data_IF_013010265734
#
_entry.id   IF_013010265734
#
_cell.length_a   1.000
_cell.length_b   1.000
_cell.length_c   1.000
_cell.angle_alpha   90.00
_cell.angle_beta   90.00
_cell.angle_gamma   90.00
#
_symmetry.space_group_name_H-M   'P 1'
#
loop_
_entity.id
_entity.type
_entity.pdbx_description
1 polymer ?
#
# COMPACT_ATOMS: atom_id res chain seq x y z
N UNK A 1 -42.13 33.41 22.02
CA UNK A 1 -42.16 32.94 20.93
C UNK A 1 -42.28 33.77 19.99
N UNK A 2 -41.54 33.23 18.59
CA UNK A 2 -41.56 34.46 17.64
C UNK A 2 -42.04 34.07 16.69
N UNK A 3 -43.06 34.71 15.42
CA UNK A 3 -43.58 34.11 14.40
C UNK A 3 -42.95 34.95 13.04
N UNK A 4 -42.42 34.33 12.16
CA UNK A 4 -42.23 35.02 10.95
C UNK A 4 -43.07 35.59 10.02
N UNK A 5 -42.99 36.85 10.19
CA UNK A 5 -43.66 37.90 9.45
C UNK A 5 -43.97 37.85 8.13
N UNK A 6 -43.04 36.96 7.64
CA UNK A 6 -43.57 36.73 5.86
C UNK A 6 -43.98 35.48 5.56
N UNK A 7 -43.58 34.53 6.70
CA UNK A 7 -43.67 32.60 6.36
C UNK A 7 -44.88 32.55 6.81
N UNK A 8 -45.27 33.34 7.99
CA UNK A 8 -46.24 32.42 9.55
C UNK A 8 -45.70 31.75 10.17
N UNK A 9 -44.43 31.05 10.04
CA UNK A 9 -43.91 30.08 10.54
C UNK A 9 -43.68 30.02 12.34
N UNK A 10 -43.55 29.47 13.30
CA UNK A 10 -43.37 29.75 14.60
C UNK A 10 -42.02 29.33 14.79
N UNK A 11 -41.33 30.48 15.30
CA UNK A 11 -39.60 30.33 15.05
C UNK A 11 -39.60 30.22 16.53
N UNK A 12 -38.07 28.98 16.90
CA UNK A 12 -37.38 28.95 18.51
C UNK A 12 -37.06 30.47 18.62
N UNK A 13 -36.84 30.50 20.29
CA UNK A 13 -36.65 31.94 20.91
C UNK A 13 -35.46 32.14 20.47
N UNK A 14 -33.94 31.28 20.47
CA UNK A 14 -32.84 31.29 19.74
C UNK A 14 -32.50 32.29 18.14
N UNK A 15 -33.32 31.58 17.56
CA UNK A 15 -33.60 31.94 16.25
C UNK A 15 -33.26 33.18 15.41
N UNK A 16 -32.20 34.03 15.00
CA UNK A 16 -32.07 34.90 14.34
C UNK A 16 -32.47 35.22 13.23
N UNK A 17 -32.72 34.09 12.23
CA UNK A 17 -33.54 34.21 11.32
C UNK A 17 -34.56 33.22 10.54
N UNK A 18 -35.13 33.47 10.24
CA UNK A 18 -35.70 32.53 9.67
C UNK A 18 -35.65 31.30 8.37
N UNK A 19 -35.15 30.08 8.82
CA UNK A 19 -34.82 29.23 7.76
C UNK A 19 -35.40 28.51 6.05
N UNK A 20 -36.65 29.43 6.54
CA UNK A 20 -37.37 29.27 5.18
C UNK A 20 -37.27 30.34 4.08
N UNK A 21 -37.42 31.41 4.64
CA UNK A 21 -37.48 32.63 4.35
C UNK A 21 -36.16 33.82 4.12
N UNK A 22 -35.32 33.12 5.29
CA UNK A 22 -34.14 34.24 5.72
C UNK A 22 -34.62 35.14 6.09
N UNK A 23 -35.47 35.64 6.14
CA UNK A 23 -36.25 37.00 7.05
C UNK A 23 -35.72 37.27 8.44
N UNK A 24 -35.05 38.32 8.83
CA UNK A 24 -34.35 38.63 9.85
C UNK A 24 -35.69 38.79 11.03
N UNK A 25 -35.61 37.86 12.06
CA UNK A 25 -36.47 38.25 13.21
C UNK A 25 -36.38 39.24 14.00
N UNK A 26 -37.34 40.04 13.99
CA UNK A 26 -37.54 41.35 14.82
C UNK A 26 -38.40 41.16 15.71
N UNK A 27 -38.26 41.01 16.64
CA UNK A 27 -39.17 41.02 18.60
C UNK A 27 -38.57 41.94 19.13
N UNK A 28 -39.24 43.48 19.14
CA UNK A 28 -39.30 44.35 19.93
C UNK A 28 -39.02 43.78 21.37
N UNK A 29 -40.06 43.07 21.55
CA UNK A 29 -40.64 42.84 23.38
C UNK A 29 -39.55 41.31 23.88
N UNK A 30 -38.67 40.79 23.09
CA UNK A 30 -38.10 39.72 23.23
C UNK A 30 -36.61 39.65 24.18
N UNK A 31 -36.42 39.01 25.04
CA UNK A 31 -35.31 39.33 25.57
C UNK A 31 -33.95 39.17 24.83
N UNK A 32 -32.87 39.64 25.28
CA UNK A 32 -31.75 39.92 24.38
C UNK A 32 -31.27 38.69 24.11
N UNK A 33 -30.73 38.55 22.77
CA UNK A 33 -30.87 36.99 21.56
C UNK A 33 -29.39 36.29 22.21
N UNK A 34 -28.57 37.09 23.20
CA UNK A 34 -27.57 36.48 23.54
C UNK A 34 -27.52 35.70 24.80
N UNK A 35 -28.73 35.58 25.33
CA UNK A 35 -28.72 33.90 26.77
C UNK A 35 -29.31 33.12 26.84
N UNK A 36 -29.76 32.76 25.47
CA UNK A 36 -30.20 31.87 25.11
C UNK A 36 -29.49 30.72 24.48
N UNK A 37 -29.45 29.63 25.41
CA UNK A 37 -27.92 28.78 25.10
C UNK A 37 -28.87 27.88 24.09
N UNK A 38 -27.73 27.71 22.32
CA UNK A 38 -28.21 26.88 21.30
C UNK A 38 -28.73 25.60 21.86
N UNK A 39 -29.82 24.78 20.93
CA UNK A 39 -30.33 23.84 21.08
C UNK A 39 -29.07 22.90 20.61
N UNK A 40 -28.26 23.33 19.62
CA UNK A 40 -27.18 22.38 19.45
C UNK A 40 -25.52 22.16 20.21
N UNK A 41 -25.21 21.47 20.11
CA UNK A 41 -24.30 21.07 21.12
C UNK A 41 -22.81 21.35 20.44
N UNK A 42 -21.87 22.46 20.87
CA UNK A 42 -20.63 23.42 20.72
C UNK A 42 -19.43 22.41 20.08
N UNK A 43 -19.52 20.73 21.35
CA UNK A 43 -18.62 20.37 21.29
C UNK A 43 -18.54 19.26 20.11
N UNK A 44 -17.72 19.53 19.07
CA UNK A 44 -17.81 18.33 18.16
C UNK A 44 -16.95 17.29 19.39
N UNK A 45 -18.11 16.07 18.94
CA UNK A 45 -17.15 15.02 19.46
C UNK A 45 -15.54 14.74 18.78
N UNK A 46 -14.73 14.64 19.62
CA UNK A 46 -13.22 14.20 19.11
C UNK A 46 -13.62 12.95 18.55
N UNK A 47 -13.44 12.37 17.32
CA UNK A 47 -13.45 10.52 17.24
C UNK A 47 -11.59 10.60 17.51
N UNK A 48 -11.45 10.08 18.58
CA UNK A 48 -10.04 10.01 19.17
C UNK A 48 -9.31 9.20 17.16
N UNK A 49 -8.29 9.72 17.40
CA UNK A 49 -7.59 9.30 16.37
C UNK A 49 -6.77 7.70 16.78
N UNK A 50 -7.23 7.13 15.94
CA UNK A 50 -6.99 5.31 16.56
C UNK A 50 -5.41 5.36 16.04
N UNK A 51 -4.99 5.01 17.52
CA UNK A 51 -3.43 5.14 17.59
C UNK A 51 -2.85 3.63 16.71
N UNK A 52 -2.05 4.05 15.89
CA UNK A 52 -1.38 3.03 14.97
C UNK A 52 -1.10 1.96 15.74
N UNK A 53 -0.10 2.16 17.01
CA UNK A 53 0.00 0.94 17.59
C UNK A 53 -1.51 0.17 18.23
N UNK A 54 -2.35 0.31 18.36
CA UNK A 54 -4.00 -0.33 19.15
C UNK A 54 -4.33 -0.97 17.54
N UNK A 55 -4.17 -0.18 16.52
CA UNK A 55 -4.44 -1.15 15.54
C UNK A 55 -3.11 -2.13 14.73
N UNK A 56 -1.97 -2.22 15.11
CA UNK A 56 -1.27 -2.82 14.66
C UNK A 56 -1.33 -4.37 15.73
N UNK A 57 -1.60 -3.99 16.92
CA UNK A 57 -1.45 -4.97 17.25
C UNK A 57 -3.16 -6.22 17.55
N UNK A 58 -4.03 -5.12 17.19
CA UNK A 58 -5.89 -5.63 16.23
C UNK A 58 -5.72 -6.84 15.65
N UNK A 59 -4.81 -6.18 14.65
CA UNK A 59 -4.57 -6.83 13.52
C UNK A 59 -3.25 -8.07 13.82
N UNK A 60 -2.32 -8.23 14.46
CA UNK A 60 -1.68 -9.27 14.81
C UNK A 60 -2.28 -9.97 15.49
N UNK A 61 -3.37 -9.71 16.29
CA UNK A 61 -4.17 -11.10 17.09
C UNK A 61 -5.40 -11.54 16.12
N UNK A 62 -5.91 -10.97 15.09
CA UNK A 62 -6.62 -11.31 13.97
C UNK A 62 -5.98 -12.48 13.29
N UNK A 63 -4.33 -12.11 12.79
CA UNK A 63 -3.80 -12.88 12.07
C UNK A 63 -3.05 -14.32 12.57
N UNK A 64 -3.03 -14.13 14.12
CA UNK A 64 -2.32 -14.98 14.53
C UNK A 64 -3.63 -15.82 14.68
N UNK A 65 -5.08 -15.30 15.12
CA UNK A 65 -5.91 -16.25 15.94
C UNK A 65 -6.56 -16.73 14.77
N UNK A 66 -6.50 -16.23 13.33
CA UNK A 66 -6.83 -17.11 11.63
C UNK A 66 -5.91 -18.69 11.95
N UNK A 67 -3.98 -18.25 11.90
CA UNK A 67 -3.50 -19.16 11.78
C UNK A 67 -3.95 -20.47 12.55
N UNK A 68 -3.84 -20.34 14.12
CA UNK A 68 -4.04 -21.17 15.08
C UNK A 68 -5.21 -21.73 15.03
N UNK A 69 -6.43 -21.38 14.10
CA UNK A 69 -7.85 -21.54 14.00
C UNK A 69 -7.80 -22.49 12.89
N UNK A 70 -6.71 -21.89 11.82
CA UNK A 70 -6.46 -23.16 10.82
C UNK A 70 -5.88 -24.07 11.06
N UNK A 71 -4.88 -24.00 11.66
CA UNK A 71 -4.12 -25.15 12.16
C UNK A 71 -4.56 -26.59 13.44
N UNK A 72 -5.75 -25.62 13.90
CA UNK A 72 -6.14 -26.43 15.01
C UNK A 72 -7.31 -27.54 13.97
N UNK A 73 -8.24 -27.37 12.91
CA UNK A 73 -9.07 -27.55 11.76
C UNK A 73 -7.95 -28.51 11.27
N UNK A 74 -6.95 -28.06 11.09
CA UNK A 74 -5.88 -29.64 10.00
C UNK A 74 -5.45 -30.62 11.09
N UNK A 75 -5.36 -30.50 12.34
CA UNK A 75 -5.16 -31.19 12.97
C UNK A 75 -5.81 -32.50 13.47
N UNK A 76 -7.29 -31.54 13.52
CA UNK A 76 -8.56 -32.44 14.28
C UNK A 76 -9.40 -32.74 13.30
N UNK A 77 -9.69 -31.88 12.02
CA UNK A 77 -10.89 -32.70 11.45
C UNK A 77 -10.09 -32.67 10.25
N UNK A 78 -8.85 -32.01 9.46
CA UNK A 78 -8.85 -32.42 8.70
C UNK A 78 -7.45 -32.83 8.18
N UNK A 79 -6.84 -34.41 9.05
CA UNK A 79 -5.72 -35.10 8.75
C UNK A 79 -5.03 -35.68 8.06
N UNK A 80 -6.08 -35.82 6.27
CA UNK A 80 -5.24 -36.23 5.57
C UNK A 80 -4.90 -35.18 4.57
N UNK A 81 -4.91 -33.84 4.73
CA UNK A 81 -4.17 -32.61 4.00
C UNK A 81 -3.95 -31.98 4.63
N UNK A 82 -2.71 -31.37 4.21
CA UNK A 82 -1.77 -29.84 4.87
C UNK A 82 -2.39 -28.50 4.26
N UNK A 83 -3.77 -28.29 4.12
CA UNK A 83 -4.23 -27.52 3.50
C UNK A 83 -3.91 -26.03 4.32
N UNK A 84 -3.88 -26.25 5.57
CA UNK A 84 -3.55 -25.31 6.76
C UNK A 84 -2.18 -24.11 6.36
N UNK A 85 -0.97 -25.22 5.96
CA UNK A 85 0.41 -24.62 6.02
C UNK A 85 -0.34 -23.50 4.77
N UNK A 86 -0.59 -23.35 3.88
CA UNK A 86 -1.41 -22.53 2.65
C UNK A 86 -1.75 -20.73 3.67
N UNK A 87 -2.70 -21.43 4.22
CA UNK A 87 -3.28 -20.17 4.90
C UNK A 87 -2.48 -19.78 6.20
N UNK A 88 -1.64 -20.14 7.12
CA UNK A 88 -0.49 -20.17 7.69
C UNK A 88 1.03 -19.10 6.90
N UNK A 89 1.20 -19.76 5.80
CA UNK A 89 2.20 -19.19 5.09
C UNK A 89 1.79 -17.83 4.67
N UNK A 90 0.53 -17.45 4.12
CA UNK A 90 -0.15 -15.99 3.83
C UNK A 90 0.21 -15.28 5.18
N UNK A 91 -0.97 -16.16 6.05
CA UNK A 91 -0.62 -14.89 6.88
C UNK A 91 0.74 -14.65 7.63
N UNK A 92 1.77 -15.50 7.63
CA UNK A 92 3.13 -15.11 7.95
C UNK A 92 3.46 -13.85 7.23
N UNK A 93 3.57 -14.07 6.02
CA UNK A 93 4.00 -12.96 4.65
C UNK A 93 3.19 -11.71 5.43
N UNK A 94 1.63 -11.82 5.67
CA UNK A 94 0.90 -10.65 5.68
C UNK A 94 1.46 -10.14 7.06
N UNK A 95 2.19 -10.43 7.90
CA UNK A 95 2.11 -10.26 9.42
C UNK A 95 3.68 -9.43 9.27
N UNK A 96 4.30 -10.06 8.37
CA UNK A 96 5.87 -9.60 8.41
C UNK A 96 5.54 -8.16 7.56
N UNK A 97 5.20 -8.21 5.90
CA UNK A 97 4.71 -7.27 5.59
C UNK A 97 4.09 -5.89 6.19
N UNK A 98 3.30 -6.38 7.52
CA UNK A 98 2.89 -4.90 8.18
C UNK A 98 3.83 -4.26 9.61
N UNK A 99 4.82 -5.51 9.67
CA UNK A 99 5.51 -4.42 11.16
C UNK A 99 6.55 -2.94 10.35
N UNK A 100 6.79 -2.91 9.34
CA UNK A 100 7.09 -1.70 8.74
C UNK A 100 6.50 -0.75 8.92
N UNK A 101 4.87 -1.14 8.17
CA UNK A 101 4.07 0.13 8.34
C UNK A 101 2.93 0.48 9.60
N UNK A 102 3.14 -0.90 10.32
CA UNK A 102 1.90 -0.28 11.16
C UNK A 102 2.58 -0.41 12.79
N UNK A 103 3.46 -1.01 13.05
CA UNK A 103 4.54 -1.77 13.92
C UNK A 103 5.86 -0.94 14.75
N UNK A 104 6.60 -0.88 13.15
CA UNK A 104 7.76 -0.42 13.62
C UNK A 104 7.97 0.58 12.45
N UNK A 105 8.06 2.01 12.43
CA UNK A 105 8.14 2.66 11.27
C UNK A 105 9.39 3.25 11.60
N UNK A 106 10.41 3.01 12.34
CA UNK A 106 11.46 3.13 12.45
C UNK A 106 12.52 2.08 11.97
N UNK A 107 12.20 1.07 11.42
CA UNK A 107 13.48 0.19 11.14
C UNK A 107 13.63 0.68 9.79
N UNK A 108 15.03 -0.24 9.51
CA UNK A 108 15.93 0.20 8.53
C UNK A 108 15.15 -0.59 7.11
N UNK A 109 14.97 0.03 6.09
CA UNK A 109 14.00 -0.54 5.05
C UNK A 109 14.56 -1.84 4.67
N UNK A 110 16.29 -1.75 4.57
CA UNK A 110 16.83 -2.91 3.84
C UNK A 110 16.38 -3.85 4.57
N UNK A 111 16.58 -4.13 5.97
CA UNK A 111 15.96 -5.06 7.05
C UNK A 111 14.91 -5.90 6.04
N UNK A 112 14.05 -4.68 6.48
CA UNK A 112 12.43 -4.73 6.35
C UNK A 112 12.04 -5.72 4.46
N UNK A 113 12.87 -5.05 3.53
CA UNK A 113 13.07 -6.01 2.43
C UNK A 113 13.75 -7.36 2.35
N UNK A 114 14.44 -7.67 3.49
CA UNK A 114 14.68 -9.13 3.52
C UNK A 114 14.26 -10.04 4.69
N UNK A 115 13.97 -9.27 5.36
CA UNK A 115 12.58 -10.11 6.09
C UNK A 115 11.14 -10.59 5.28
N UNK A 116 11.23 -9.79 4.34
CA UNK A 116 9.76 -9.72 3.29
C UNK A 116 10.64 -11.16 2.39
N UNK A 117 11.18 -10.94 1.63
CA UNK A 117 11.94 -12.05 1.39
C UNK A 117 12.23 -12.86 1.52
N UNK A 118 12.46 -13.44 2.74
CA UNK A 118 13.10 -15.21 3.64
C UNK A 118 11.11 -15.00 4.06
N UNK A 119 10.12 -14.31 4.37
CA UNK A 119 9.36 -14.37 4.89
C UNK A 119 7.99 -15.17 3.36
N UNK A 120 8.35 -15.08 2.40
CA UNK A 120 7.93 -15.52 1.13
C UNK A 120 8.53 -16.94 0.86
N UNK A 121 9.84 -17.14 0.91
CA UNK A 121 10.94 -17.86 0.56
C UNK A 121 10.25 -19.42 1.69
N UNK A 122 9.80 -18.95 3.08
CA UNK A 122 9.65 -19.77 4.45
C UNK A 122 7.86 -20.26 3.44
N UNK A 123 7.05 -19.29 2.84
CA UNK A 123 5.86 -19.54 2.67
C UNK A 123 6.16 -20.48 1.45
N UNK A 124 6.94 -20.45 0.32
CA UNK A 124 7.16 -21.17 -0.63
C UNK A 124 7.47 -22.53 -0.82
N UNK A 125 8.34 -22.57 0.54
CA UNK A 125 8.63 -23.92 1.58
C UNK A 125 7.57 -24.89 1.93
N UNK A 126 6.66 -23.62 2.36
CA UNK A 126 5.32 -24.66 3.11
C UNK A 126 4.46 -25.46 2.10
N UNK A 127 4.66 -24.26 0.92
CA UNK A 127 3.78 -24.97 -0.03
C UNK A 127 4.17 -26.49 -0.99
N UNK A 128 6.16 -26.85 -0.47
CA UNK A 128 6.38 -28.05 -1.21
C UNK A 128 5.76 -29.32 -0.48
N UNK A 129 5.23 -29.00 0.73
CA UNK A 129 4.61 -30.12 1.78
C UNK A 129 2.88 -30.72 0.74
N UNK A 130 2.57 -29.34 0.25
CA UNK A 130 1.14 -29.41 -0.01
C UNK A 130 1.19 -29.81 -2.13
N UNK A 131 2.47 -29.80 -2.52
CA UNK A 131 2.36 -30.29 -3.92
C UNK A 131 2.94 -31.49 -4.02
N UNK A 132 4.41 -31.92 -2.85
CA UNK A 132 4.42 -33.26 -2.80
C UNK A 132 6.03 -33.13 -3.40
N UNK A 133 6.30 -32.70 -4.28
CA UNK A 133 7.54 -31.95 -4.95
C UNK A 133 8.71 -30.88 -4.71
N UNK A 134 9.79 -30.72 -4.48
CA UNK A 134 10.85 -30.16 -4.29
C UNK A 134 11.29 -28.97 -5.12
N UNK A 135 11.18 -29.39 -6.57
CA UNK A 135 11.93 -29.34 -7.52
C UNK A 135 11.73 -28.31 -8.52
N UNK A 136 10.43 -27.75 -8.33
CA UNK A 136 10.05 -26.21 -8.71
C UNK A 136 10.75 -25.29 -7.30
N UNK A 137 10.82 -25.54 -5.85
CA UNK A 137 10.74 -24.61 -5.09
C UNK A 137 12.95 -24.37 -5.32
N UNK A 138 13.43 -25.16 -5.45
CA UNK A 138 14.79 -25.04 -5.47
C UNK A 138 15.20 -24.21 -6.93
N UNK A 139 14.30 -25.08 -8.01
CA UNK A 139 14.57 -24.66 -9.48
C UNK A 139 14.04 -23.31 -10.17
N UNK A 140 12.59 -22.77 -9.13
CA UNK A 140 11.93 -21.67 -10.06
C UNK A 140 11.85 -20.73 -8.76
N UNK A 141 11.16 -21.15 -7.62
CA UNK A 141 10.73 -20.39 -6.54
C UNK A 141 11.91 -19.62 -5.67
N UNK A 142 13.08 -19.91 -5.25
CA UNK A 142 13.69 -19.66 -4.77
C UNK A 142 14.67 -18.66 -5.51
N UNK A 143 15.13 -18.85 -6.35
CA UNK A 143 15.59 -17.92 -7.24
C UNK A 143 15.12 -16.71 -7.63
N UNK A 144 13.84 -17.18 -7.92
CA UNK A 144 12.68 -15.98 -8.56
C UNK A 144 12.50 -15.16 -7.42
N UNK A 145 12.93 -15.50 -6.01
CA UNK A 145 12.59 -14.60 -4.72
C UNK A 145 14.00 -14.05 -4.86
N UNK A 146 14.67 -14.32 -4.81
CA UNK A 146 15.94 -13.95 -4.51
C UNK A 146 16.28 -12.79 -5.85
N UNK A 147 16.06 -12.90 -7.02
CA UNK A 147 16.10 -12.20 -8.17
C UNK A 147 15.19 -10.63 -7.90
N UNK A 148 13.86 -11.33 -6.99
CA UNK A 148 13.35 -10.01 -6.66
C UNK A 148 13.47 -9.20 -5.93
N UNK A 149 13.99 -9.69 -4.51
CA UNK A 149 14.63 -9.15 -3.29
C UNK A 149 16.11 -8.64 -3.84
N UNK A 150 17.02 -9.04 -4.69
CA UNK A 150 18.17 -8.23 -5.00
C UNK A 150 17.76 -6.75 -6.09
N UNK A 151 16.91 -7.15 -7.05
CA UNK A 151 16.35 -5.74 -7.74
C UNK A 151 15.65 -4.82 -6.74
N UNK A 152 14.77 -5.36 -6.32
CA UNK A 152 14.25 -4.19 -4.93
C UNK A 152 15.27 -3.66 -3.72
N UNK A 153 15.98 -4.42 -3.76
CA UNK A 153 17.12 -3.52 -2.91
C UNK A 153 18.12 -3.03 -3.76
N UNK A 154 18.53 -3.09 -4.90
CA UNK A 154 19.42 -2.11 -5.86
C UNK A 154 18.57 -1.06 -6.17
N UNK A 155 17.25 -1.40 -6.56
CA UNK A 155 16.29 0.24 -6.90
C UNK A 155 16.14 0.96 -5.56
N UNK A 156 16.03 0.27 -4.74
CA UNK A 156 15.84 1.31 -3.11
C UNK A 156 16.94 1.62 -2.90
N UNK A 157 18.16 1.00 -3.14
CA UNK A 157 19.34 1.14 -2.88
C UNK A 157 20.07 3.09 -3.96
N UNK A 158 19.65 2.55 -5.15
CA UNK A 158 20.12 3.76 -5.99
C UNK A 158 18.88 5.11 -6.01
N UNK A 159 17.85 4.58 -5.95
CA UNK A 159 16.80 5.98 -5.02
C UNK A 159 17.34 6.53 -3.67
N UNK A 160 18.03 6.01 -2.90
CA UNK A 160 18.30 6.68 -1.56
C UNK A 160 19.86 6.79 -1.72
N UNK A 161 20.32 6.80 -2.30
CA UNK A 161 21.90 7.05 -2.06
C UNK A 161 22.60 8.29 -3.66
N UNK A 162 21.74 7.97 -4.09
CA UNK A 162 21.63 8.93 -5.63
C UNK A 162 21.08 10.30 -5.39
N UNK A 163 21.07 11.52 -6.31
CA UNK A 163 20.54 12.47 -6.37
C UNK A 163 19.11 12.30 -6.69
N UNK A 164 17.95 12.20 -6.33
CA UNK A 164 16.74 11.90 -6.62
C UNK A 164 15.76 13.51 -7.54
N UNK A 165 15.42 12.82 -8.71
CA UNK A 165 14.70 13.95 -9.54
C UNK A 165 13.64 13.08 -9.80
N UNK A 166 11.97 13.27 -10.36
CA UNK A 166 11.34 12.12 -10.70
C UNK A 166 11.57 11.62 -12.02
N UNK A 167 12.58 12.33 -12.75
CA UNK A 167 13.18 11.22 -14.03
C UNK A 167 14.07 10.34 -13.64
N UNK A 168 14.75 10.95 -12.17
CA UNK A 168 15.87 9.95 -12.25
C UNK A 168 15.57 8.26 -11.67
N UNK A 169 14.20 8.54 -10.50
CA UNK A 169 13.29 7.87 -9.76
C UNK A 169 12.49 6.75 -11.05
N UNK A 170 12.03 7.31 -12.09
CA UNK A 170 11.39 6.49 -13.40
C UNK A 170 12.71 6.04 -13.88
N UNK A 171 13.93 6.64 -14.33
CA UNK A 171 15.12 5.54 -14.74
C UNK A 171 14.93 4.40 -14.29
N UNK A 172 15.46 4.67 -12.52
CA UNK A 172 15.76 3.39 -12.00
C UNK A 172 14.62 2.27 -11.57
N UNK A 173 13.17 2.52 -11.88
CA UNK A 173 12.21 1.61 -11.86
C UNK A 173 11.99 0.53 -12.87
N UNK A 174 12.30 1.65 -14.17
CA UNK A 174 12.29 1.18 -15.39
C UNK A 174 13.35 0.16 -15.77
N UNK A 175 14.24 0.13 -15.58
CA UNK A 175 15.86 -0.71 -15.72
C UNK A 175 15.79 -1.96 -14.61
N UNK A 176 15.15 -1.48 -13.46
CA UNK A 176 14.63 -2.78 -12.50
C UNK A 176 13.97 -3.31 -13.09
N UNK A 177 12.73 -3.38 -14.02
CA UNK A 177 11.84 -4.15 -14.39
C UNK A 177 12.50 -4.40 -15.38
N UNK A 178 12.90 -4.18 -16.63
CA UNK A 178 13.78 -5.31 -17.53
C UNK A 178 14.79 -6.21 -17.12
N UNK A 179 15.81 -5.56 -15.74
CA UNK A 179 16.36 -6.71 -15.25
C UNK A 179 15.50 -8.16 -14.45
N UNK A 180 14.41 -7.61 -13.96
CA UNK A 180 14.22 -8.42 -13.44
C UNK A 180 13.18 -9.26 -14.71
N UNK A 181 12.35 -8.84 -15.68
CA UNK A 181 11.87 -9.58 -16.79
C UNK A 181 12.77 -10.69 -17.88
N UNK A 182 13.89 -9.86 -18.16
CA UNK A 182 14.80 -10.64 -18.14
C UNK A 182 15.16 -11.90 -17.71
N UNK A 183 15.76 -11.76 -16.48
CA UNK A 183 15.92 -12.72 -15.15
C UNK A 183 15.13 -14.16 -14.67
N UNK A 184 13.53 -13.49 -15.21
CA UNK A 184 12.21 -14.38 -14.94
C UNK A 184 12.56 -14.95 -16.31
N UNK A 185 12.57 -14.75 -17.20
CA UNK A 185 12.46 -15.67 -18.68
C UNK A 185 13.17 -16.30 -19.03
N UNK A 186 14.40 -15.76 -17.92
CA UNK A 186 15.67 -17.16 -17.87
C UNK A 186 15.94 -18.07 -17.35
N UNK A 187 15.37 -17.49 -15.84
CA UNK A 187 15.16 -18.61 -14.61
C UNK A 187 13.84 -19.75 -15.07
N UNK A 188 12.93 -19.05 -16.04
CA UNK A 188 11.49 -20.02 -16.62
C UNK A 188 12.26 -21.12 -17.30
N UNK A 189 12.45 -20.83 -18.37
CA UNK A 189 13.17 -21.22 -20.05
C UNK A 189 14.61 -22.38 -19.37
N UNK A 190 15.17 -21.72 -18.53
CA UNK A 190 16.01 -22.49 -17.80
C UNK A 190 15.49 -24.13 -17.49
N UNK A 191 14.32 -23.62 -16.57
CA UNK A 191 13.26 -24.38 -15.59
C UNK A 191 12.84 -25.58 -16.92
N UNK A 192 12.07 -25.05 -17.54
CA UNK A 192 11.39 -25.95 -18.51
C UNK A 192 11.79 -26.40 -19.95
N UNK A 193 12.67 -25.85 -20.77
CA UNK A 193 13.07 -25.87 -21.71
C UNK A 193 15.01 -26.62 -21.20
N UNK A 194 15.97 -26.15 -21.06
CA UNK A 194 17.12 -26.36 -20.43
C UNK A 194 17.92 -25.06 -21.54
N UNK A 195 16.99 -24.63 -22.47
CA UNK A 195 17.35 -24.06 -23.55
C UNK A 195 17.74 -22.27 -22.83
N UNK A 196 18.65 -21.58 -23.22
CA UNK A 196 18.58 -20.25 -22.59
C UNK A 196 18.00 -19.51 -24.22
N UNK A 197 16.96 -18.69 -24.34
CA UNK A 197 16.64 -18.23 -24.91
C UNK A 197 15.59 -17.25 -24.52
N UNK A 198 15.77 -15.68 -25.24
CA UNK A 198 14.93 -14.45 -24.65
C UNK A 198 14.13 -13.95 -26.53
N UNK A 199 13.13 -14.40 -25.65
CA UNK A 199 11.83 -14.20 -26.11
C UNK A 199 11.10 -12.77 -25.59
N UNK A 200 10.17 -12.66 -25.17
CA UNK A 200 9.30 -11.77 -25.09
C UNK A 200 9.92 -10.42 -23.67
N UNK A 201 10.91 -11.21 -22.98
CA UNK A 201 11.71 -9.96 -22.11
C UNK A 201 12.42 -9.13 -23.16
N UNK A 202 13.29 -9.90 -24.39
CA UNK A 202 13.65 -9.10 -25.14
C UNK A 202 12.84 -7.77 -25.87
N UNK A 203 11.48 -8.03 -26.14
CA UNK A 203 10.41 -6.88 -26.79
C UNK A 203 10.28 -5.91 -25.34
N UNK A 204 10.79 -6.62 -24.08
CA UNK A 204 10.85 -5.17 -23.13
C UNK A 204 12.04 -4.47 -23.07
N UNK A 205 12.61 -5.50 -22.79
CA UNK A 205 14.34 -4.81 -22.25
C UNK A 205 14.11 -3.60 -23.65
N UNK A 206 14.45 -4.02 -25.42
CA UNK A 206 14.41 -2.57 -25.93
C UNK A 206 13.50 -1.23 -25.90
N UNK A 207 12.15 -1.49 -25.28
CA UNK A 207 11.80 -0.77 -25.25
C UNK A 207 11.88 0.09 -23.99
N UNK A 208 12.34 -0.83 -22.74
CA UNK A 208 12.55 -0.09 -21.41
C UNK A 208 14.32 0.45 -21.83
N UNK A 209 15.32 -0.20 -22.68
CA UNK A 209 16.53 0.94 -23.04
C UNK A 209 16.00 2.02 -23.79
N UNK A 210 15.18 2.09 -24.60
CA UNK A 210 15.02 3.43 -25.59
C UNK A 210 14.51 4.32 -24.59
N UNK A 211 13.65 4.15 -23.23
CA UNK A 211 13.21 4.52 -22.63
C UNK A 211 13.65 5.50 -21.44
N UNK A 212 14.76 4.56 -21.36
CA UNK A 212 15.78 5.18 -20.23
C UNK A 212 16.74 6.09 -21.00
N UNK A 213 17.63 5.72 -22.54
CA UNK A 213 18.05 6.37 -23.19
C UNK A 213 16.96 7.92 -23.04
N UNK A 214 15.90 7.81 -23.22
CA UNK A 214 15.12 9.50 -23.69
C UNK A 214 15.54 10.42 -22.58
N UNK A 215 15.35 9.40 -21.24
CA UNK A 215 15.19 9.70 -20.40
C UNK A 215 16.77 10.34 -19.58
N UNK A 216 17.28 9.55 -19.76
CA UNK A 216 19.23 9.74 -19.63
C UNK A 216 19.77 11.52 -20.72
N UNK A 217 18.89 11.23 -21.71
CA UNK A 217 19.80 12.34 -22.63
C UNK A 217 18.54 13.96 -22.19
N UNK A 218 16.94 13.36 -21.70
CA UNK A 218 16.21 14.57 -20.69
C UNK A 218 17.05 15.45 -19.48
N UNK A 219 18.03 14.05 -18.71
CA UNK A 219 18.56 14.47 -17.39
C UNK A 219 19.81 15.28 -17.63
N UNK A 220 20.36 15.06 -19.26
CA UNK A 220 21.89 15.86 -18.95
C UNK A 220 21.52 17.00 -19.89
N UNK A 221 20.24 17.38 -20.82
CA UNK A 221 20.00 18.54 -21.14
C UNK A 221 19.09 19.18 -20.11
N UNK A 222 19.90 20.47 -19.50
CA UNK A 222 18.95 21.69 -18.98
C UNK A 222 17.72 22.42 -19.23
N UNK A 223 18.10 22.77 -20.41
CA UNK A 223 16.99 23.18 -21.51
C UNK A 223 15.52 22.30 -21.91
N UNK A 224 15.87 21.03 -21.81
CA UNK A 224 14.47 20.27 -22.07
C UNK A 224 13.85 19.78 -20.36
N UNK A 225 14.74 19.54 -19.67
CA UNK A 225 13.99 19.65 -18.29
C UNK A 225 13.24 20.33 -17.58
N UNK A 226 13.72 21.31 -17.95
CA UNK A 226 13.11 22.80 -17.48
C UNK A 226 11.92 23.33 -18.92
N UNK A 227 11.80 22.75 -20.09
CA UNK A 227 10.32 22.51 -20.58
C UNK A 227 9.19 21.44 -20.14
N UNK A 228 10.22 20.33 -20.16
CA UNK A 228 9.07 19.32 -19.57
C UNK A 228 8.28 19.65 -17.98
N UNK A 229 9.30 20.44 -17.23
CA UNK A 229 8.66 20.42 -15.96
C UNK A 229 8.07 21.83 -16.18
N UNK A 230 8.05 22.92 -17.04
CA UNK A 230 6.82 23.75 -17.17
C UNK A 230 5.63 23.35 -17.82
N UNK A 231 5.64 22.26 -18.70
CA UNK A 231 4.24 21.39 -18.87
C UNK A 231 3.64 20.54 -18.43
N UNK A 232 4.72 19.95 -17.29
CA UNK A 232 3.94 18.51 -16.92
C UNK A 232 3.12 19.30 -15.59
N UNK A 233 3.42 20.32 -15.20
CA UNK A 233 2.54 21.23 -14.03
C UNK A 233 2.38 20.46 -12.70
N UNK A 234 4.03 20.88 -11.97
CA UNK A 234 4.03 19.74 -10.65
C UNK A 234 4.86 21.43 -9.54
#
# INVERSE_FOLDING_TARGET
MSYCVNCGVELDASAKKCPLCDTPVYNPKAPEPEKQPSPFPKEKGQVEVVKRKDLGVLLTVIVLATAVTCGLLNAFVFRSSLWSLAVIGVVLVLWVIMIPVVIYTRQPIYLSILLDGVAVIVYLYLLTYLTGHNSWFYGLGLPIVLLVTAVVEAVTFCIRKLPMSFLTGALYLISGIAVLCVGLELLIDRFLRQEIALGWSAIVLTICVIVDITIATLLSRRRLRNAVRRRLHF
#
